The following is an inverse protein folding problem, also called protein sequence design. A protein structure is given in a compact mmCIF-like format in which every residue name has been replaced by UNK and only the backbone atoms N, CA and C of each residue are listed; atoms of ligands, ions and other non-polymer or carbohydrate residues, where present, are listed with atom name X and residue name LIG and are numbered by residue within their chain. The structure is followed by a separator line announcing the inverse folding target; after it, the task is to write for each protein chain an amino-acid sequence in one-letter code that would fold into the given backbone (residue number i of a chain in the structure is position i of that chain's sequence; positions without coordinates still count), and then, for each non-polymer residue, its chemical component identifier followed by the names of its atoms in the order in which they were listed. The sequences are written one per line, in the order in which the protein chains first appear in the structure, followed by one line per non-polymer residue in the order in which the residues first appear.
data_IF_867179010049
#
_entry.id   IF_867179010049
#
_cell.length_a   1.000
_cell.length_b   1.000
_cell.length_c   1.000
_cell.angle_alpha   90.00
_cell.angle_beta   90.00
_cell.angle_gamma   90.00
#
_symmetry.space_group_name_H-M   'P 1'
#
loop_
_entity.id
_entity.type
_entity.pdbx_description
1 polymer ?
#
# COMPACT_ATOMS: atom_id res chain seq x y z
N UNK A 1 19.95 6.04 -11.48
CA UNK A 1 18.74 7.35 -10.65
C UNK A 1 18.61 8.21 -11.01
N UNK A 2 19.93 8.83 -11.89
CA UNK A 2 19.45 10.26 -12.74
C UNK A 2 18.34 10.02 -13.73
N UNK A 3 18.58 8.98 -14.74
CA UNK A 3 17.11 9.18 -15.43
C UNK A 3 15.97 9.40 -14.71
N UNK A 4 15.83 9.30 -13.43
CA UNK A 4 14.22 9.06 -12.75
C UNK A 4 14.29 10.62 -12.05
N UNK A 5 15.29 11.31 -11.56
CA UNK A 5 15.30 12.20 -10.91
C UNK A 5 15.25 13.45 -12.23
N UNK A 6 16.16 13.67 -13.23
CA UNK A 6 15.33 14.71 -14.54
C UNK A 6 13.77 14.48 -14.97
N UNK A 7 13.76 12.89 -15.05
CA UNK A 7 12.27 12.97 -15.64
C UNK A 7 11.38 13.79 -14.09
N UNK A 8 11.84 13.42 -13.17
CA UNK A 8 10.58 14.13 -12.55
C UNK A 8 10.89 16.53 -12.34
N UNK A 9 12.18 16.17 -12.65
CA UNK A 9 12.37 17.81 -12.27
C UNK A 9 11.72 18.09 -14.08
N UNK A 10 11.73 17.67 -14.57
CA UNK A 10 11.02 18.22 -16.14
C UNK A 10 9.61 18.21 -16.01
N UNK A 11 8.89 17.16 -15.39
CA UNK A 11 7.09 17.55 -15.51
C UNK A 11 6.86 17.53 -14.34
N UNK A 12 7.59 17.99 -13.03
CA UNK A 12 6.96 18.37 -11.93
C UNK A 12 5.28 19.31 -11.73
N UNK A 13 5.38 19.91 -12.91
CA UNK A 13 4.38 20.59 -13.10
C UNK A 13 2.86 19.83 -13.67
N UNK A 14 3.30 18.44 -14.41
CA UNK A 14 2.32 17.47 -14.96
C UNK A 14 2.04 16.35 -13.86
N UNK A 15 0.55 16.96 -13.53
CA UNK A 15 0.11 15.55 -12.07
C UNK A 15 0.39 14.39 -12.73
N UNK A 16 -0.41 13.85 -13.93
CA UNK A 16 -0.88 13.25 -14.37
C UNK A 16 0.90 12.71 -15.01
N UNK A 17 1.27 12.93 -15.03
CA UNK A 17 3.22 12.55 -15.54
C UNK A 17 3.98 12.24 -14.18
N UNK A 18 3.47 12.69 -13.15
CA UNK A 18 4.40 11.69 -12.19
C UNK A 18 3.49 10.89 -11.54
N UNK A 19 1.92 10.88 -11.66
CA UNK A 19 0.96 9.63 -11.40
C UNK A 19 2.12 8.65 -12.07
N UNK A 20 2.40 8.36 -12.87
CA UNK A 20 2.77 7.55 -14.03
C UNK A 20 4.41 7.34 -13.53
N UNK A 21 5.06 8.06 -13.10
CA UNK A 21 6.49 7.71 -12.36
C UNK A 21 6.25 7.37 -11.35
N UNK A 22 5.66 7.90 -10.19
CA UNK A 22 5.43 7.42 -8.97
C UNK A 22 5.22 5.41 -9.50
N UNK A 23 4.09 5.41 -10.11
CA UNK A 23 3.12 3.75 -10.65
C UNK A 23 4.61 3.28 -11.05
N UNK A 24 5.47 3.48 -12.19
CA UNK A 24 6.41 2.96 -12.67
C UNK A 24 7.33 1.97 -11.66
N UNK A 25 7.63 3.13 -11.04
CA UNK A 25 8.68 2.72 -9.51
C UNK A 25 8.19 1.76 -8.38
N UNK A 26 6.69 1.73 -8.13
CA UNK A 26 6.14 0.97 -7.32
C UNK A 26 6.04 -0.54 -8.19
N UNK A 27 6.25 -0.58 -9.27
CA UNK A 27 5.78 -2.04 -9.96
C UNK A 27 7.19 -2.71 -10.17
N UNK A 28 8.13 -2.27 -10.23
CA UNK A 28 9.56 -2.62 -10.08
C UNK A 28 9.61 -3.75 -9.62
N UNK A 29 9.93 -4.82 -9.92
CA UNK A 29 9.87 -6.12 -9.62
C UNK A 29 10.80 -6.31 -8.54
N UNK A 30 10.69 -7.27 -7.80
CA UNK A 30 11.99 -7.16 -6.74
C UNK A 30 11.84 -6.61 -4.94
N UNK A 31 12.03 -7.19 -4.38
CA UNK A 31 11.80 -7.02 -2.96
C UNK A 31 12.52 -5.72 -2.57
N UNK A 32 13.37 -4.89 -2.99
CA UNK A 32 13.89 -3.78 -2.59
C UNK A 32 12.96 -2.77 -3.14
N UNK A 33 11.40 -3.00 -4.09
CA UNK A 33 10.69 -1.97 -4.21
C UNK A 33 10.04 -1.59 -2.98
N UNK A 34 10.14 -2.50 -2.00
CA UNK A 34 9.52 -1.88 -0.43
C UNK A 34 10.48 -0.63 -0.27
N UNK A 35 11.41 -0.69 0.13
CA UNK A 35 12.75 0.51 0.49
C UNK A 35 12.53 1.50 -0.84
N UNK A 36 12.34 1.52 -1.64
CA UNK A 36 11.64 2.24 -2.81
C UNK A 36 10.48 3.04 -2.60
N UNK A 37 9.60 2.37 -2.56
CA UNK A 37 8.45 2.68 -2.13
C UNK A 37 8.27 3.62 -0.79
N UNK A 38 8.84 3.13 -0.08
CA UNK A 38 9.30 4.47 1.44
C UNK A 38 10.03 4.92 1.31
N UNK A 39 10.69 5.24 0.50
CA UNK A 39 11.82 6.93 -0.11
C UNK A 39 10.80 7.67 -0.57
N UNK A 40 9.88 7.07 -1.58
CA UNK A 40 8.93 7.77 -2.61
C UNK A 40 8.50 8.47 -1.67
N UNK A 41 7.28 7.87 -0.83
CA UNK A 41 6.48 8.25 0.32
C UNK A 41 6.96 9.57 0.85
N UNK A 42 8.51 10.14 1.12
CA UNK A 42 8.90 10.93 1.59
C UNK A 42 9.54 12.42 0.73
N UNK A 43 9.05 11.65 -1.01
CA UNK A 43 8.98 12.53 -1.43
C UNK A 43 8.75 14.01 -1.78
N UNK A 44 9.06 15.17 -2.13
CA UNK A 44 8.44 16.16 -2.27
C UNK A 44 7.21 16.45 -2.98
N UNK A 45 6.83 15.40 -3.82
CA UNK A 45 5.93 15.56 -4.76
C UNK A 45 4.57 14.84 -4.83
N UNK A 46 5.00 13.93 -3.45
CA UNK A 46 3.78 12.69 -2.70
C UNK A 46 3.03 13.15 -1.61
N UNK A 47 1.79 13.55 -1.61
CA UNK A 47 1.15 13.74 -0.65
C UNK A 47 0.19 12.70 -0.19
N UNK A 48 0.08 12.12 0.72
CA UNK A 48 -0.52 11.28 1.02
C UNK A 48 -2.24 11.60 1.08
N UNK A 49 -2.37 12.53 1.72
CA UNK A 49 -3.77 13.03 1.54
C UNK A 49 -4.34 13.04 0.09
N UNK A 50 -3.43 13.01 -1.10
CA UNK A 50 -4.20 13.09 -2.64
C UNK A 50 -4.52 12.00 -3.14
N UNK A 51 -5.84 11.48 -3.33
CA UNK A 51 -6.07 9.63 -3.87
C UNK A 51 -5.42 9.13 -4.46
N UNK A 52 -5.29 10.30 -5.97
CA UNK A 52 -4.11 10.04 -7.14
C UNK A 52 -2.82 9.42 -6.35
N UNK A 53 -2.12 10.10 -5.85
CA UNK A 53 -0.76 10.05 -5.58
C UNK A 53 -0.44 8.71 -4.72
N UNK A 54 -1.45 8.53 -3.72
CA UNK A 54 -1.85 7.35 -3.02
C UNK A 54 -2.34 6.11 -3.36
N UNK A 55 -2.92 6.07 -4.65
CA UNK A 55 -3.21 5.23 -5.72
C UNK A 55 -1.97 5.15 -6.23
N UNK A 56 -1.32 6.15 -6.87
CA UNK A 56 -0.24 5.95 -8.26
C UNK A 56 1.20 5.20 -7.28
N UNK A 57 1.41 5.73 -5.95
CA UNK A 57 2.93 4.85 -5.55
C UNK A 57 2.05 3.50 -4.59
N UNK A 58 1.13 3.68 -3.38
CA UNK A 58 0.83 2.83 -2.85
C UNK A 58 -0.13 1.76 -3.43
N UNK A 59 -0.83 1.94 -4.17
CA UNK A 59 -1.77 1.16 -4.76
C UNK A 59 -1.58 0.82 -5.39
N UNK A 60 -0.32 0.95 -6.85
CA UNK A 60 0.20 0.00 -7.43
C UNK A 60 1.64 -0.74 -6.65
N UNK A 61 1.95 -0.34 -6.03
CA UNK A 61 2.63 -1.68 -4.83
C UNK A 61 2.11 -2.48 -4.33
N UNK A 62 0.89 -2.56 -3.73
CA UNK A 62 0.33 -3.40 -3.45
C UNK A 62 -0.71 -4.34 -3.90
N UNK A 63 -0.76 -3.96 -5.54
CA UNK A 63 -2.11 -4.55 -6.57
C UNK A 63 -1.09 -5.30 -7.25
N UNK A 64 0.34 -4.17 -8.03
CA UNK A 64 0.91 -4.27 -8.89
C UNK A 64 2.28 -5.16 -8.70
N UNK A 65 2.57 -5.22 -7.38
CA UNK A 65 4.41 -5.46 -7.00
C UNK A 65 4.24 -7.24 -6.02
N UNK A 66 3.58 -8.31 -6.65
CA UNK A 66 3.30 -9.05 -5.65
C UNK A 66 4.67 -9.45 -5.18
N UNK A 67 5.81 -9.33 -5.65
CA UNK A 67 6.84 -9.61 -4.99
C UNK A 67 7.70 -9.07 -4.16
N UNK A 68 7.28 -7.52 -4.06
CA UNK A 68 7.43 -6.43 -2.89
C UNK A 68 6.41 -6.71 -2.18
N UNK A 69 4.98 -6.40 -2.37
CA UNK A 69 4.41 -6.73 -1.51
C UNK A 69 3.83 -7.67 -0.16
N UNK A 70 4.21 -9.04 -1.25
CA UNK A 70 4.67 -10.45 -0.41
C UNK A 70 6.29 -10.53 -0.42
N UNK A 71 7.08 -9.85 0.51
CA UNK A 71 8.15 -9.70 0.61
C UNK A 71 7.98 -11.20 1.89
N UNK A 72 9.09 -11.81 1.66
CA UNK A 72 8.84 -13.15 3.21
C UNK A 72 8.96 -12.47 4.23
N UNK A 73 9.81 -11.29 4.87
CA UNK A 73 9.65 -10.26 6.37
C UNK A 73 8.50 -9.99 6.83
N UNK A 74 7.47 -9.72 5.46
CA UNK A 74 5.89 -9.11 5.51
C UNK A 74 6.49 -7.55 5.60
N UNK A 75 7.45 -6.87 4.95
CA UNK A 75 8.33 -5.11 5.31
C UNK A 75 6.37 -4.86 4.02
N UNK A 76 6.40 -5.74 3.01
CA UNK A 76 5.60 -5.01 2.21
C UNK A 76 4.17 -5.14 2.97
N UNK A 77 3.48 -6.08 3.70
CA UNK A 77 2.15 -5.30 4.35
C UNK A 77 2.45 -4.55 5.49
N UNK A 78 3.30 -4.27 6.45
CA UNK A 78 3.71 -3.17 7.30
C UNK A 78 3.53 -1.88 6.61
N UNK A 79 4.36 -1.99 5.39
CA UNK A 79 4.23 -0.41 4.37
C UNK A 79 2.68 -0.01 4.47
N UNK A 80 1.93 -0.95 3.96
CA UNK A 80 0.71 -0.53 3.66
C UNK A 80 -0.27 -0.69 4.34
N UNK A 81 -0.15 -1.43 5.79
CA UNK A 81 -0.95 -1.39 6.75
C UNK A 81 -0.76 -0.08 7.72
N UNK A 82 0.98 0.09 7.48
CA UNK A 82 0.61 1.68 8.22
C UNK A 82 0.41 2.82 7.66
N UNK A 83 0.08 2.98 6.26
CA UNK A 83 -0.33 3.80 5.69
C UNK A 83 -2.00 4.05 5.76
N UNK A 84 -2.51 2.56 5.63
CA UNK A 84 -3.72 2.50 6.06
C UNK A 84 -4.64 3.30 7.47
N UNK A 85 -3.16 2.70 8.14
CA UNK A 85 -4.10 3.43 9.82
C UNK A 85 -3.80 5.31 9.58
N UNK A 86 -2.83 5.52 8.72
CA UNK A 86 -2.33 7.21 8.56
C UNK A 86 -3.70 7.63 7.82
N UNK A 87 -4.00 6.90 6.70
CA UNK A 87 -4.99 7.34 5.82
C UNK A 87 -6.64 7.50 6.92
N UNK A 88 -6.68 6.29 7.70
CA UNK A 88 -7.94 6.36 8.11
C UNK A 88 -8.25 7.57 8.85
N UNK A 89 -7.34 8.17 9.31
CA UNK A 89 -7.43 9.85 9.81
C UNK A 89 -7.82 10.80 8.86
N UNK A 90 -7.23 10.71 7.49
CA UNK A 90 -7.34 11.67 7.19
C UNK A 90 -8.19 11.57 5.83
N UNK A 91 -8.11 10.16 5.07
CA UNK A 91 -9.19 10.26 4.21
C UNK A 91 -9.28 8.78 4.31
N UNK A 92 -10.47 8.28 4.98
CA UNK A 92 -11.28 7.24 5.46
C UNK A 92 -11.14 6.04 4.27
N UNK A 93 -12.03 6.59 2.85
CA UNK A 93 -12.61 5.97 1.65
C UNK A 93 -11.02 5.67 1.02
N UNK A 94 -10.33 6.45 0.92
CA UNK A 94 -8.69 5.96 0.73
C UNK A 94 -8.14 4.91 1.14
N UNK A 95 -7.90 5.08 2.33
CA UNK A 95 -7.95 4.12 3.34
C UNK A 95 -8.20 2.45 3.26
N UNK A 96 -9.72 2.59 3.14
CA UNK A 96 -10.51 1.59 2.60
C UNK A 96 -10.39 1.07 1.20
N UNK A 97 -9.99 1.39 0.63
CA UNK A 97 -9.64 0.83 -0.89
C UNK A 97 -8.28 0.67 -0.91
N UNK A 98 -7.44 1.32 -0.35
CA UNK A 98 -6.01 0.06 0.02
C UNK A 98 -5.91 -0.53 1.15
N UNK A 99 -6.87 -1.01 1.70
CA UNK A 99 -6.39 -2.17 2.87
C UNK A 99 -7.55 -3.53 1.94
N UNK A 100 -7.93 -2.80 1.14
CA UNK A 100 -8.92 -4.44 0.02
C UNK A 100 -7.67 -4.77 -0.18
N UNK A 101 -6.64 -4.46 -0.88
CA UNK A 101 -5.30 -5.15 -0.91
C UNK A 101 -5.03 -6.75 -0.14
N UNK A 102 -5.42 -6.56 0.82
CA UNK A 102 -5.21 -7.84 2.09
C UNK A 102 -6.53 -9.01 2.21
N UNK A 103 -7.54 -8.58 1.06
CA UNK A 103 -8.97 -9.25 1.16
C UNK A 103 -8.44 -10.63 0.81
N UNK A 104 -7.31 -11.45 -0.30
CA UNK A 104 -6.79 -12.63 -0.78
C UNK A 104 -6.02 -13.02 0.26
N UNK A 105 -5.59 -12.53 1.54
CA UNK A 105 -4.55 -13.38 2.32
C UNK A 105 -4.90 -14.82 2.52
N UNK A 106 -6.08 -14.99 3.13
CA UNK A 106 -6.23 -16.85 2.90
C UNK A 106 -5.98 -17.41 1.91
N UNK A 107 -5.36 -16.64 0.59
CA UNK A 107 -4.80 -17.57 -0.43
C UNK A 107 -3.59 -17.89 -0.58
N UNK A 108 -2.90 -17.06 0.60
CA UNK A 108 -1.60 -17.04 0.31
C UNK A 108 -0.61 -17.82 0.67
N UNK A 109 0.53 -18.82 0.64
CA UNK A 109 1.03 -19.83 1.62
C UNK A 109 1.52 -19.15 3.10
N UNK A 110 1.27 -20.31 4.24
CA UNK A 110 0.77 -20.43 5.47
C UNK A 110 2.20 -18.82 5.94
N UNK A 111 2.90 -19.30 5.87
CA UNK A 111 3.97 -17.81 6.74
C UNK A 111 3.47 -16.51 6.23
N UNK A 112 2.98 -16.17 4.95
CA UNK A 112 3.03 -14.67 4.44
C UNK A 112 1.29 -14.62 4.44
N UNK A 113 0.71 -15.77 5.09
CA UNK A 113 -1.02 -15.40 5.46
C UNK A 113 -0.89 -15.50 6.66
N UNK A 114 -0.09 -15.50 7.41
CA UNK A 114 -0.24 -15.07 9.02
C UNK A 114 0.48 -13.92 9.43
N UNK A 115 1.31 -13.40 8.14
CA UNK A 115 1.97 -12.09 8.00
C UNK A 115 1.05 -10.86 7.56
N UNK A 116 -0.26 -11.18 7.02
CA UNK A 116 -1.34 -10.70 6.61
C UNK A 116 -2.38 -10.66 7.47
N UNK A 117 -2.53 -11.74 8.04
CA UNK A 117 -3.23 -11.47 9.18
C UNK A 117 -3.02 -10.71 10.54
N UNK A 118 -2.04 -10.52 10.54
CA UNK A 118 -1.73 -10.03 12.08
C UNK A 118 -1.74 -8.65 11.75
N UNK A 119 -0.89 -7.85 10.72
CA UNK A 119 -0.97 -6.61 9.56
C UNK A 119 -2.85 -5.79 9.68
N UNK A 120 -3.66 -6.97 9.24
CA UNK A 120 -4.91 -7.14 9.16
C UNK A 120 -5.51 -6.59 10.70
N UNK A 121 -5.21 -7.55 12.05
CA UNK A 121 -5.50 -7.16 13.12
C UNK A 121 -5.03 -6.66 13.76
N UNK A 122 -3.86 -5.98 13.08
CA UNK A 122 -3.37 -4.26 13.38
C UNK A 122 -4.06 -3.45 13.16
N UNK A 123 -4.90 -3.45 11.80
CA UNK A 123 -5.74 -2.33 11.49
C UNK A 123 -6.80 -2.08 12.15
N UNK A 124 -7.25 -3.55 12.35
CA UNK A 124 -8.21 -3.59 13.11
C UNK A 124 -8.67 -2.46 14.57
N UNK A 125 -7.43 -2.90 14.99
CA UNK A 125 -7.62 -2.32 16.55
C UNK A 125 -7.17 -1.04 16.28
N UNK A 126 -6.47 -0.26 15.55
CA UNK A 126 -5.67 0.89 15.39
C UNK A 126 -7.01 1.97 14.08
N UNK A 127 -7.35 1.45 13.26
CA UNK A 127 -8.26 2.35 12.13
C UNK A 127 -9.83 2.28 13.44
N UNK A 128 -10.60 3.39 12.96
CA UNK A 128 -11.99 4.02 13.77
C UNK A 128 -12.89 4.48 12.65
N UNK A 129 -12.63 4.64 11.64
CA UNK A 129 -13.66 4.58 10.09
C UNK A 129 -14.37 3.43 10.19
N UNK A 130 -15.66 3.66 9.97
CA UNK A 130 -16.28 2.69 9.41
C UNK A 130 -16.09 1.91 8.23
N UNK A 131 -15.90 2.65 7.39
CA UNK A 131 -14.96 2.16 5.98
C UNK A 131 -14.28 1.36 5.99
N UNK A 132 -12.78 1.09 6.75
CA UNK A 132 -11.90 0.07 6.89
C UNK A 132 -12.51 -0.96 8.20
N UNK A 133 -13.24 -0.40 9.13
CA UNK A 133 -13.86 -1.60 10.34
C UNK A 133 -14.51 -2.14 9.39
N UNK A 134 -15.10 -1.95 8.27
CA UNK A 134 -16.17 -3.30 7.32
C UNK A 134 -15.69 -4.25 6.74
N UNK A 135 -14.53 -3.53 5.52
CA UNK A 135 -13.64 -4.19 5.41
C UNK A 135 -12.72 -5.41 5.65
N UNK A 136 -12.16 -4.37 6.92
CA UNK A 136 -11.13 -5.65 7.99
C UNK A 136 -11.64 -6.55 8.86
N UNK A 137 -13.13 -6.10 9.23
CA UNK A 137 -13.62 -7.23 9.85
C UNK A 137 -14.43 -8.59 8.76
N UNK A 138 -15.17 -7.64 7.80
CA UNK A 138 -15.17 -9.20 6.65
C UNK A 138 -14.09 -9.67 6.40
N UNK A 139 -12.98 -8.96 6.36
CA UNK A 139 -11.56 -10.35 5.93
C UNK A 139 -11.37 -10.73 6.88
N UNK A 140 -11.54 -10.29 8.40
CA UNK A 140 -11.14 -11.13 9.34
C UNK A 140 -12.26 -12.55 9.49
N UNK A 141 -13.80 -12.31 9.05
CA UNK A 141 -14.78 -13.03 10.30
C UNK A 141 -14.61 -14.55 9.00
N UNK A 142 -14.65 -14.15 7.78
CA UNK A 142 -14.23 -15.70 6.73
C UNK A 142 -13.41 -16.46 7.45
N UNK A 143 -12.47 -16.46 8.54
CA UNK A 143 -11.06 -17.21 9.12
C UNK A 143 -11.88 -18.17 10.10
N UNK A 144 -13.21 -17.95 10.38
CA UNK A 144 -13.40 -19.40 11.45
C UNK A 144 -14.34 -20.56 10.88
N UNK A 145 -14.12 -20.81 9.59
CA UNK A 145 -14.68 -22.32 8.93
C UNK A 145 -13.48 -22.50 8.09
N UNK A 146 -12.91 -23.55 8.41
CA UNK A 146 -11.37 -24.72 8.26
C UNK A 146 -11.02 -25.50 9.24
#
# INVERSE_FOLDING_TARGET
TELLADFYQRFEDQPLVIDKWFALQATVPGEATVERVQTLSGHAAFRLNNPNRCRSLLGNFAHGNPAAFHRPDGAGYRLVADTVIQLDRINPQVAARLVSSFNRWRKIEPVRRERMRSELERINAACRSSDVGEIVSRALAGATKG
#
